data_IF_404249336873
#
_entry.id   IF_404249336873
#
_cell.length_a   1.000
_cell.length_b   1.000
_cell.length_c   1.000
_cell.angle_alpha   90.00
_cell.angle_beta   90.00
_cell.angle_gamma   90.00
#
_symmetry.space_group_name_H-M   'P 1'
#
loop_
_entity.id
_entity.type
_entity.pdbx_description
1 polymer ?
#
# COMPACT_ATOMS: atom_id res chain seq x y z
N UNK A 1 -12.01 8.47 5.61
CA UNK A 1 -10.33 9.13 5.87
C UNK A 1 -10.42 10.82 5.92
N UNK A 2 -9.59 11.51 6.67
CA UNK A 2 -9.48 12.74 6.35
C UNK A 2 -8.49 13.49 5.06
N UNK A 3 -8.65 13.83 4.33
CA UNK A 3 -7.52 14.62 3.99
C UNK A 3 -6.24 14.66 4.17
N UNK A 4 -6.18 15.17 5.41
CA UNK A 4 -4.79 14.93 6.15
C UNK A 4 -4.32 13.33 6.18
N UNK A 5 -5.06 12.65 6.44
CA UNK A 5 -4.41 11.35 6.64
C UNK A 5 -3.71 10.71 5.86
N UNK A 6 -4.31 11.22 4.40
CA UNK A 6 -3.82 11.02 2.69
C UNK A 6 -2.68 12.04 2.74
N UNK A 7 -2.45 12.86 2.82
CA UNK A 7 -1.34 13.78 2.61
C UNK A 7 -0.10 13.28 3.57
N UNK A 8 -0.10 12.54 4.47
CA UNK A 8 0.84 11.92 6.00
C UNK A 8 1.17 11.33 4.82
N UNK A 9 0.21 10.38 4.48
CA UNK A 9 0.91 8.96 3.67
C UNK A 9 1.33 9.02 2.67
N UNK A 10 1.42 10.47 1.73
CA UNK A 10 2.36 10.61 0.31
C UNK A 10 3.38 11.16 1.45
N UNK A 11 3.68 11.72 2.19
CA UNK A 11 4.88 12.59 2.68
C UNK A 11 5.97 11.34 3.16
N UNK A 12 5.13 10.00 4.14
CA UNK A 12 5.84 9.13 4.20
C UNK A 12 6.37 8.20 3.42
N UNK A 13 5.95 7.88 2.41
CA UNK A 13 6.20 7.52 1.15
C UNK A 13 7.40 8.54 0.30
N UNK A 14 6.98 9.51 0.11
CA UNK A 14 8.33 10.08 0.09
C UNK A 14 9.25 10.06 0.47
N UNK A 15 9.59 10.38 1.84
CA UNK A 15 10.32 10.43 3.26
C UNK A 15 10.76 9.14 2.76
N UNK A 16 10.59 7.75 2.61
CA UNK A 16 11.31 6.76 2.30
C UNK A 16 11.82 6.45 1.21
N UNK A 17 11.22 6.61 0.31
CA UNK A 17 11.66 6.35 -1.57
C UNK A 17 11.84 7.15 -2.15
N UNK A 18 11.77 8.53 -1.83
CA UNK A 18 12.61 9.66 -2.58
C UNK A 18 11.25 10.34 -3.77
N UNK A 19 12.13 10.30 -4.90
CA UNK A 19 11.67 10.52 -6.19
C UNK A 19 11.01 8.96 -6.97
N UNK A 20 11.68 8.45 -5.86
CA UNK A 20 10.66 6.82 -6.80
C UNK A 20 9.25 6.26 -6.60
N UNK A 21 8.77 7.09 -5.67
CA UNK A 21 7.26 7.22 -5.28
C UNK A 21 6.59 7.59 -6.57
N UNK A 22 5.78 6.42 -7.09
CA UNK A 22 4.99 6.31 -8.43
C UNK A 22 3.78 7.88 -7.69
N UNK A 23 3.91 8.67 -9.28
CA UNK A 23 2.76 9.62 -9.10
C UNK A 23 1.55 9.15 -8.91
N UNK A 24 0.87 9.78 -7.77
CA UNK A 24 -0.45 9.70 -7.13
C UNK A 24 -1.21 8.49 -6.73
N UNK A 25 -0.09 7.74 -6.14
CA UNK A 25 0.65 6.30 -5.87
C UNK A 25 -0.97 6.07 -4.76
N UNK A 26 -1.44 7.34 -3.98
CA UNK A 26 -2.53 7.03 -2.89
C UNK A 26 -3.80 7.09 -3.41
N UNK A 27 -3.68 7.70 -4.49
CA UNK A 27 -5.06 7.95 -5.48
C UNK A 27 -5.34 6.64 -6.48
N UNK A 28 -4.47 6.58 -6.85
CA UNK A 28 -4.26 5.79 -7.93
C UNK A 28 -3.88 3.78 -7.96
N UNK A 29 -4.89 3.10 -7.94
CA UNK A 29 -5.31 1.52 -7.36
C UNK A 29 -3.52 1.31 -8.79
N UNK A 30 -3.27 1.42 -10.11
CA UNK A 30 -2.50 1.44 -10.76
C UNK A 30 -1.04 1.84 -10.47
N UNK A 31 -0.76 3.08 -9.74
CA UNK A 31 0.30 3.69 -9.60
C UNK A 31 0.56 2.90 -7.98
N UNK A 32 -0.03 2.75 -7.82
CA UNK A 32 -0.08 1.73 -5.95
C UNK A 32 0.47 0.45 -6.79
N UNK A 33 -0.13 -0.06 -7.71
CA UNK A 33 0.55 -1.16 -7.84
C UNK A 33 2.02 -1.36 -8.73
N UNK A 34 2.19 -0.33 -9.04
CA UNK A 34 3.51 0.26 -9.83
C UNK A 34 4.68 -0.17 -8.28
N UNK A 35 4.16 0.55 -7.28
CA UNK A 35 4.66 0.78 -5.63
C UNK A 35 4.97 -0.57 -5.29
N UNK A 36 3.92 -1.47 -5.23
CA UNK A 36 3.82 -2.90 -4.89
C UNK A 36 4.87 -3.56 -5.80
N UNK A 37 5.45 -3.20 -7.27
CA UNK A 37 6.19 -4.03 -8.29
C UNK A 37 7.42 -3.80 -7.79
N UNK A 38 7.78 -2.60 -7.07
CA UNK A 38 9.08 -2.22 -7.02
C UNK A 38 9.44 -2.69 -5.73
N UNK A 39 8.49 -2.64 -4.47
CA UNK A 39 9.03 -3.45 -3.11
C UNK A 39 8.96 -4.99 -3.85
N UNK A 40 8.51 -5.47 -4.45
CA UNK A 40 9.02 -7.22 -4.90
C UNK A 40 9.91 -7.07 -5.96
N UNK A 41 10.46 -5.99 -6.28
CA UNK A 41 11.90 -6.18 -6.88
C UNK A 41 12.94 -6.53 -6.13
N UNK A 42 12.46 -5.76 -4.57
CA UNK A 42 13.60 -5.83 -3.59
C UNK A 42 12.99 -6.65 -2.63
N UNK A 43 12.72 -8.02 -3.06
CA UNK A 43 12.17 -9.27 -2.40
C UNK A 43 11.47 -9.56 -1.67
N UNK A 44 10.00 -8.41 -1.83
CA UNK A 44 8.66 -8.58 -1.40
C UNK A 44 8.04 -9.68 -2.28
N UNK A 45 6.78 -10.14 -1.61
CA UNK A 45 5.60 -10.83 -2.09
C UNK A 45 4.68 -9.89 -2.14
N UNK A 46 3.90 -9.44 -3.11
CA UNK A 46 2.46 -8.50 -2.83
C UNK A 46 1.23 -9.63 -3.06
N UNK A 47 0.35 -9.46 -2.24
CA UNK A 47 -1.09 -9.66 -2.06
C UNK A 47 -1.96 -8.62 -1.94
N UNK A 48 -2.68 -8.11 -2.63
CA UNK A 48 -4.29 -7.70 -2.32
C UNK A 48 -5.77 -8.79 -2.39
N UNK A 49 -5.93 -8.46 -1.31
CA UNK A 49 -7.21 -9.26 -0.99
C UNK A 49 -8.77 -8.46 -0.90
N UNK A 50 -9.87 -7.95 -1.43
CA UNK A 50 -11.05 -8.04 -1.12
C UNK A 50 -11.87 -8.73 0.16
N UNK A 51 -11.79 -8.02 1.22
CA UNK A 51 -11.94 -8.83 2.07
C UNK A 51 -13.88 -8.65 2.31
N UNK A 52 -14.49 -7.63 1.25
CA UNK A 52 -16.17 -7.77 1.20
C UNK A 52 -16.65 -8.45 -0.32
N UNK A 53 -16.19 -9.39 -0.66
CA UNK A 53 -16.37 -9.76 -2.19
C UNK A 53 -17.76 -10.35 -2.47
N UNK A 54 -18.53 -10.01 -1.67
CA UNK A 54 -20.29 -10.54 -1.43
C UNK A 54 -21.11 -8.97 -1.51
N UNK A 55 -20.27 -7.99 -0.52
CA UNK A 55 -21.12 -6.80 -0.62
C UNK A 55 -21.27 -6.10 -1.66
N UNK A 56 -22.22 -5.10 -1.72
CA UNK A 56 -22.31 -4.39 -3.22
C UNK A 56 -22.69 -3.03 -2.51
N UNK A 57 -22.61 -2.85 -1.08
CA UNK A 57 -22.22 -1.51 -0.32
C UNK A 57 -20.99 -1.16 0.54
N UNK A 58 -20.52 -2.47 0.81
CA UNK A 58 -19.19 -2.04 1.28
C UNK A 58 -18.15 -2.43 0.56
N UNK A 59 -16.90 -1.87 0.92
CA UNK A 59 -15.98 -1.93 0.23
C UNK A 59 -14.68 -2.05 1.19
N UNK A 60 -13.93 -2.92 1.45
CA UNK A 60 -12.99 -2.92 2.12
C UNK A 60 -11.95 -3.91 1.24
N UNK A 61 -10.20 -3.43 1.36
CA UNK A 61 -8.91 -3.97 0.65
C UNK A 61 -8.15 -4.01 1.78
N UNK A 62 -7.84 -5.20 1.93
CA UNK A 62 -6.34 -6.01 2.33
C UNK A 62 -5.05 -5.94 1.34
N UNK A 63 -4.52 -4.78 1.62
CA UNK A 63 -2.77 -5.24 0.76
C UNK A 63 -1.74 -6.01 1.76
N UNK A 64 -0.84 -6.53 1.69
CA UNK A 64 0.01 -7.42 2.53
C UNK A 64 1.10 -7.89 1.43
N UNK A 65 2.32 -7.08 2.21
CA UNK A 65 3.70 -7.50 1.79
C UNK A 65 4.00 -8.87 2.80
N UNK A 66 4.61 -9.31 2.11
CA UNK A 66 5.43 -10.68 2.68
C UNK A 66 7.21 -10.36 2.42
N UNK A 67 8.15 -10.57 3.11
CA UNK A 67 9.38 -10.59 3.12
C UNK A 67 10.24 -11.39 4.42
N UNK A 68 10.50 -12.49 4.26
CA UNK A 68 11.25 -13.22 5.07
C UNK A 68 10.08 -14.13 5.29
N UNK A 69 10.21 -13.76 7.00
CA UNK A 69 8.91 -14.47 7.69
C UNK A 69 8.18 -13.04 8.46
N UNK A 70 8.50 -12.31 7.63
CA UNK A 70 7.87 -11.12 7.85
C UNK A 70 6.39 -10.89 7.46
N UNK A 71 5.51 -10.21 7.79
CA UNK A 71 3.97 -9.93 7.55
C UNK A 71 3.19 -8.42 7.44
N UNK A 72 3.37 -7.69 6.79
CA UNK A 72 3.66 -5.91 6.65
C UNK A 72 1.55 -5.70 5.80
N UNK A 73 0.57 -5.36 6.30
CA UNK A 73 -0.66 -5.54 6.40
C UNK A 73 -1.42 -4.34 6.67
N UNK A 74 -2.24 -3.59 5.72
CA UNK A 74 -2.82 -2.83 5.71
C UNK A 74 -4.23 -3.02 5.28
N UNK A 75 -5.57 -2.50 6.37
CA UNK A 75 -6.69 -2.20 5.50
C UNK A 75 -7.42 -1.52 4.99
N UNK A 76 -8.09 -0.63 4.35
CA UNK A 76 -8.71 0.74 3.90
C UNK A 76 -10.14 0.20 3.06
N UNK A 77 -10.96 0.86 3.03
CA UNK A 77 -12.40 1.10 2.24
C UNK A 77 -11.75 1.26 0.47
N UNK A 78 -10.22 2.37 0.29
CA UNK A 78 -9.65 2.71 -0.98
C UNK A 78 -8.48 1.78 -0.73
N UNK A 79 -8.44 0.63 -2.14
CA UNK A 79 -7.36 -0.26 -2.07
C UNK A 79 -5.85 0.53 -2.31
N UNK A 80 -5.70 1.69 -3.08
CA UNK A 80 -4.57 2.39 -3.59
C UNK A 80 -4.04 2.77 -2.17
N UNK A 81 -4.99 3.16 -1.10
CA UNK A 81 -4.53 3.21 0.34
C UNK A 81 -3.97 2.41 1.05
N UNK A 82 -4.83 1.20 1.11
CA UNK A 82 -4.24 0.07 1.67
C UNK A 82 -2.92 -0.42 1.16
N UNK A 83 -2.60 -0.59 -0.10
CA UNK A 83 -1.47 -0.69 -0.55
C UNK A 83 -0.54 0.36 -0.18
N UNK A 84 -0.63 1.41 -0.02
CA UNK A 84 0.38 2.69 0.08
C UNK A 84 0.86 2.43 1.70
N UNK A 85 -0.22 2.03 2.81
CA UNK A 85 -0.10 2.16 4.04
C UNK A 85 0.87 0.78 4.30
N UNK A 86 0.33 -0.38 3.86
CA UNK A 86 1.01 -1.37 4.33
C UNK A 86 2.72 -1.47 3.51
N UNK A 87 2.69 -0.41 2.32
CA UNK A 87 4.06 -0.39 1.63
C UNK A 87 4.77 0.37 2.82
N UNK A 88 4.34 1.66 3.43
CA UNK A 88 5.01 2.32 4.59
C UNK A 88 5.58 1.21 5.74
N UNK A 89 4.12 0.78 5.71
CA UNK A 89 5.15 -0.19 6.68
C UNK A 89 6.12 -1.08 6.32
N UNK A 90 5.66 -1.81 5.45
CA UNK A 90 7.08 -3.06 4.96
C UNK A 90 8.45 -2.01 4.34
N UNK A 91 8.26 -0.85 3.98
CA UNK A 91 9.58 -0.03 4.24
C UNK A 91 10.43 0.56 5.22
N UNK A 92 9.43 0.60 5.64
CA UNK A 92 9.79 1.04 8.11
C UNK A 92 10.65 0.01 8.61
N UNK A 93 10.15 -1.75 8.31
CA UNK A 93 10.42 -2.29 9.32
C UNK A 93 10.95 -4.19 8.01
N UNK A 94 11.17 -4.31 7.29
CA UNK A 94 11.25 -4.92 6.39
C UNK A 94 12.67 -4.35 5.13
N UNK A 95 13.26 -3.52 5.45
CA UNK A 95 14.44 -2.88 5.06
C UNK A 95 15.75 -3.24 5.36
#
# INVERSE_FOLDING_TARGET
MSESAIEILEEQLKALLGDSVPDQAVYNINAAMELAGMLEAEGFTFQLKDMCPKSMTETNWRATFLKEDAAFSAENPQSSVAVCMAAVEALRNGS
#
